data_IF_037145288036
#
_entry.id   IF_037145288036
#
_cell.length_a   1.000
_cell.length_b   1.000
_cell.length_c   1.000
_cell.angle_alpha   90.00
_cell.angle_beta   90.00
_cell.angle_gamma   90.00
#
_symmetry.space_group_name_H-M   'P 1'
#
loop_
_entity.id
_entity.type
_entity.pdbx_description
1 polymer ?
#
# COMPACT_ATOMS: atom_id res chain seq x y z
N UNK A 1 55.63 -13.91 13.36
CA UNK A 1 54.42 -13.96 12.27
C UNK A 1 53.27 -13.07 12.93
N UNK A 2 52.98 -11.38 12.80
CA UNK A 2 52.12 -10.94 13.09
C UNK A 2 50.69 -11.58 12.22
N UNK A 3 49.93 -11.67 13.00
CA UNK A 3 48.52 -12.06 13.28
C UNK A 3 47.78 -11.00 12.99
N UNK A 4 47.29 -10.39 11.82
CA UNK A 4 46.53 -9.07 11.55
C UNK A 4 44.72 -9.64 11.75
N UNK A 5 44.35 -9.26 13.36
CA UNK A 5 42.90 -9.16 13.58
C UNK A 5 42.26 -8.41 12.97
N UNK A 6 41.11 -8.76 11.85
CA UNK A 6 40.56 -7.88 10.98
C UNK A 6 39.65 -7.67 12.07
N UNK A 7 39.22 -6.82 12.66
CA UNK A 7 38.14 -6.35 13.27
C UNK A 7 36.80 -5.98 12.15
N UNK A 8 35.88 -6.86 12.24
CA UNK A 8 34.52 -6.55 11.29
C UNK A 8 33.74 -5.91 12.47
N UNK A 9 33.69 -4.71 12.73
CA UNK A 9 32.62 -3.88 12.85
C UNK A 9 31.15 -4.17 12.33
N UNK A 10 30.06 -5.17 12.91
CA UNK A 10 29.22 -5.19 12.33
C UNK A 10 28.94 -3.70 13.12
N UNK A 11 27.75 -2.82 11.81
CA UNK A 11 26.93 -2.00 11.97
C UNK A 11 25.71 -2.59 12.60
N UNK A 12 25.21 -1.34 13.63
CA UNK A 12 24.17 -1.71 14.70
C UNK A 12 22.86 -1.85 13.25
N UNK A 13 21.79 -2.93 13.78
CA UNK A 13 21.04 -3.05 12.54
C UNK A 13 19.61 -1.42 13.31
N UNK A 14 19.54 -0.77 12.15
CA UNK A 14 18.77 0.23 12.08
C UNK A 14 17.87 0.07 13.56
N UNK A 15 16.67 0.85 14.09
CA UNK A 15 16.34 0.84 15.06
C UNK A 15 14.79 0.55 14.17
N UNK A 16 13.72 0.17 15.03
CA UNK A 16 12.53 -0.24 13.86
C UNK A 16 11.79 0.45 13.72
N UNK A 17 12.26 1.89 14.10
CA UNK A 17 11.19 3.21 13.11
C UNK A 17 12.04 3.85 12.25
N UNK A 18 12.90 2.93 12.02
CA UNK A 18 13.79 4.00 10.62
C UNK A 18 13.84 3.19 9.24
N UNK A 19 12.36 2.34 8.96
CA UNK A 19 12.17 0.89 7.98
C UNK A 19 11.00 1.53 7.83
N UNK A 20 10.59 1.10 6.85
CA UNK A 20 9.31 1.38 5.67
C UNK A 20 9.58 -0.16 5.01
N UNK A 21 8.82 -1.33 5.51
CA UNK A 21 9.06 -2.64 5.28
C UNK A 21 7.76 -3.05 4.30
N UNK A 22 7.16 -2.27 4.22
CA UNK A 22 5.76 -2.63 3.55
C UNK A 22 4.85 -1.33 3.47
N UNK A 23 3.80 -1.86 2.40
CA UNK A 23 2.74 -1.04 2.13
C UNK A 23 2.42 0.05 3.44
N UNK A 24 2.76 1.49 3.07
CA UNK A 24 2.01 2.22 4.43
C UNK A 24 3.07 1.45 5.51
N UNK A 25 4.29 1.66 5.27
CA UNK A 25 5.26 1.03 6.88
C UNK A 25 4.97 -0.06 7.45
N UNK A 26 5.44 0.68 8.56
CA UNK A 26 5.56 -0.67 10.00
C UNK A 26 4.02 -0.46 10.16
N UNK A 27 3.27 -1.18 10.61
CA UNK A 27 2.18 -1.91 11.10
C UNK A 27 0.99 -1.10 10.10
N UNK A 28 1.16 -1.19 8.81
CA UNK A 28 0.42 -0.12 7.87
C UNK A 28 -0.07 1.19 8.41
N UNK A 29 0.37 1.99 9.43
CA UNK A 29 0.06 3.00 9.74
C UNK A 29 0.26 4.30 8.72
N UNK A 30 1.02 4.41 7.95
CA UNK A 30 1.67 5.65 7.14
C UNK A 30 2.10 6.52 7.94
N UNK A 31 2.70 6.54 9.32
CA UNK A 31 3.14 7.63 9.85
C UNK A 31 4.74 7.35 9.97
N UNK A 32 5.39 8.48 10.14
CA UNK A 32 6.81 8.54 9.97
C UNK A 32 7.22 9.52 11.09
N UNK A 33 6.59 10.22 11.91
CA UNK A 33 7.62 10.60 13.08
C UNK A 33 8.50 10.22 13.13
N UNK A 34 9.19 11.51 13.67
CA UNK A 34 10.71 11.55 14.38
C UNK A 34 11.97 11.06 12.97
N UNK A 35 11.17 10.77 11.94
CA UNK A 35 12.14 10.63 10.49
C UNK A 35 12.48 12.21 9.50
N UNK A 36 11.70 13.51 10.26
CA UNK A 36 12.29 14.63 9.74
C UNK A 36 11.93 14.78 8.20
N UNK A 37 11.19 14.44 7.78
CA UNK A 37 10.65 14.44 6.12
C UNK A 37 10.79 16.13 5.72
N UNK A 38 11.12 16.10 4.85
CA UNK A 38 10.60 17.58 3.94
C UNK A 38 9.16 17.94 3.85
N UNK A 39 8.72 19.34 3.89
CA UNK A 39 7.72 19.94 4.08
C UNK A 39 7.41 20.73 2.31
N UNK A 40 8.48 21.03 1.60
CA UNK A 40 8.53 21.56 0.52
C UNK A 40 9.65 21.21 -0.40
N UNK A 41 9.24 21.21 -1.55
CA UNK A 41 10.10 20.37 -3.01
C UNK A 41 9.76 20.73 -3.99
N UNK A 42 10.39 21.02 -5.07
CA UNK A 42 9.58 21.31 -6.31
C UNK A 42 10.32 20.15 -7.29
N UNK A 43 9.91 19.03 -8.16
CA UNK A 43 10.17 18.05 -8.75
C UNK A 43 10.63 18.60 -10.27
N UNK A 44 9.90 19.82 -10.94
CA UNK A 44 10.12 19.98 -11.61
C UNK A 44 11.24 20.85 -12.04
N UNK A 45 11.13 21.84 -11.00
CA UNK A 45 12.88 22.72 -10.73
C UNK A 45 13.71 22.25 -10.21
N UNK A 46 13.55 20.56 -9.81
CA UNK A 46 14.76 19.80 -8.76
C UNK A 46 15.01 21.07 -6.95
N UNK A 47 14.00 21.29 -6.94
CA UNK A 47 14.29 21.66 -5.58
C UNK A 47 14.07 20.87 -4.87
N UNK A 48 14.96 20.58 -3.09
CA UNK A 48 14.75 19.80 -2.77
C UNK A 48 15.13 18.09 -2.82
N UNK A 49 15.31 18.12 -4.24
CA UNK A 49 15.34 16.49 -4.77
C UNK A 49 16.73 15.91 -4.70
N UNK A 50 16.76 15.12 -3.86
CA UNK A 50 18.18 14.97 -3.48
C UNK A 50 18.69 13.80 -4.68
N UNK A 51 17.94 13.27 -5.58
CA UNK A 51 17.75 12.45 -6.72
C UNK A 51 16.13 11.86 -7.35
N UNK A 52 17.02 11.47 -8.54
CA UNK A 52 15.56 11.39 -8.97
C UNK A 52 16.48 9.56 -10.39
N UNK A 53 15.84 8.99 -10.30
CA UNK A 53 16.36 7.67 -11.12
C UNK A 53 14.94 7.27 -11.66
N UNK A 54 15.32 7.22 -13.16
CA UNK A 54 14.50 6.88 -14.00
C UNK A 54 13.97 5.66 -13.74
N UNK A 55 12.77 4.77 -14.54
CA UNK A 55 11.60 3.72 -14.19
C UNK A 55 11.44 3.11 -15.27
N UNK A 56 11.90 1.95 -15.91
CA UNK A 56 11.02 1.20 -16.97
C UNK A 56 9.37 0.96 -16.12
N UNK A 57 8.40 0.78 -17.59
CA UNK A 57 7.40 0.01 -17.60
C UNK A 57 6.58 1.13 -16.99
N UNK A 58 5.21 0.49 -16.23
CA UNK A 58 4.13 0.79 -15.22
C UNK A 58 4.21 -0.19 -13.69
N UNK A 59 3.68 0.69 -13.12
CA UNK A 59 4.05 0.45 -11.93
C UNK A 59 3.37 1.51 -10.64
N UNK A 60 2.61 0.45 -10.08
CA UNK A 60 1.63 1.20 -8.90
C UNK A 60 1.97 1.21 -7.09
N UNK A 61 3.04 -0.16 -7.44
CA UNK A 61 3.80 -0.22 -6.02
C UNK A 61 4.34 0.88 -5.77
N UNK A 62 4.02 1.20 -4.72
CA UNK A 62 4.75 2.17 -3.36
C UNK A 62 6.20 1.74 -3.42
N UNK A 63 7.23 2.29 -2.83
CA UNK A 63 8.45 2.16 -2.40
C UNK A 63 8.28 1.44 -0.92
N UNK A 64 9.13 0.68 -0.73
CA UNK A 64 9.45 -0.12 0.39
C UNK A 64 10.84 0.26 0.79
N UNK A 65 11.16 0.59 2.04
CA UNK A 65 12.89 1.46 2.36
C UNK A 65 13.52 -0.11 3.79
N UNK A 66 14.32 -0.38 3.73
CA UNK A 66 14.91 -1.14 4.39
C UNK A 66 16.61 -0.65 5.21
N UNK A 67 16.97 -0.45 5.35
CA UNK A 67 18.38 0.41 5.67
C UNK A 67 18.66 1.17 4.57
N UNK A 68 19.95 0.84 3.53
CA UNK A 68 20.38 1.57 2.91
C UNK A 68 19.58 1.31 1.34
N UNK A 69 18.54 0.50 1.53
CA UNK A 69 18.01 -0.09 -0.05
C UNK A 69 16.64 0.34 -0.25
N UNK A 70 16.03 0.56 -1.09
CA UNK A 70 14.96 1.21 -1.70
C UNK A 70 14.24 -0.20 -2.98
N UNK A 71 13.17 -0.61 -2.67
CA UNK A 71 12.18 -1.26 -3.24
C UNK A 71 11.59 -1.11 -3.78
N UNK A 72 10.95 -1.81 -5.12
CA UNK A 72 9.71 -1.60 -5.61
C UNK A 72 9.65 -2.59 -6.84
N UNK A 73 8.75 -3.00 -8.18
CA UNK A 73 8.07 -3.41 -8.85
C UNK A 73 7.70 -2.21 -9.81
N UNK A 74 7.61 -3.03 -11.06
CA UNK A 74 7.26 -2.76 -12.26
C UNK A 74 6.92 -3.62 -13.18
N UNK A 75 6.59 -3.23 -14.14
CA UNK A 75 5.94 -3.96 -15.61
C UNK A 75 6.77 -3.78 -16.90
N UNK A 76 7.25 -4.14 -17.74
CA UNK A 76 7.65 -3.38 -18.81
C UNK A 76 6.88 -4.18 -20.30
N UNK A 77 6.08 -3.91 -20.56
CA UNK A 77 5.06 -4.38 -21.89
C UNK A 77 6.36 -3.82 -22.97
N UNK A 78 5.99 -5.08 -24.23
CA UNK A 78 6.43 -5.23 -24.85
C UNK A 78 6.06 -4.49 -26.21
N UNK A 79 4.61 -3.87 -25.61
CA UNK A 79 4.22 -2.60 -26.63
C UNK A 79 4.24 -1.25 -25.91
N UNK A 80 5.37 -0.21 -26.78
CA UNK A 80 5.32 0.68 -26.35
C UNK A 80 4.07 1.68 -25.70
N UNK A 81 2.88 1.07 -26.79
CA UNK A 81 1.99 1.91 -26.70
C UNK A 81 0.88 1.80 -25.08
N UNK A 82 1.57 0.98 -24.52
CA UNK A 82 1.04 1.02 -22.94
C UNK A 82 1.23 1.91 -22.18
N UNK A 83 -0.05 2.23 -21.97
CA UNK A 83 -0.09 3.51 -21.22
C UNK A 83 -1.42 3.04 -19.70
N UNK A 84 -1.27 3.99 -18.73
CA UNK A 84 -2.41 3.83 -17.81
C UNK A 84 -2.97 5.01 -18.16
N UNK A 85 -4.40 5.14 -17.61
CA UNK A 85 -5.17 6.11 -17.18
C UNK A 85 -5.40 7.26 -15.94
N UNK A 86 -5.10 7.54 -15.52
CA UNK A 86 -5.52 8.59 -14.30
C UNK A 86 -6.81 9.77 -14.62
N UNK A 87 -7.02 9.98 -13.14
CA UNK A 87 -7.85 10.69 -13.47
C UNK A 87 -9.51 10.21 -12.74
N UNK A 88 -10.85 11.14 -12.63
CA UNK A 88 -12.37 10.41 -12.13
C UNK A 88 -12.56 10.16 -12.88
N UNK A 89 -12.69 9.88 -14.26
CA UNK A 89 -13.44 9.45 -15.23
C UNK A 89 -13.03 7.78 -14.81
N UNK A 90 -13.66 7.08 -14.21
CA UNK A 90 -14.17 5.43 -14.03
C UNK A 90 -14.30 5.13 -15.91
N UNK A 91 -14.22 5.35 -16.99
CA UNK A 91 -14.03 5.01 -17.99
C UNK A 91 -14.08 3.19 -17.86
N UNK A 92 -15.22 2.20 -17.62
CA UNK A 92 -15.30 1.06 -18.14
C UNK A 92 -14.56 0.45 -19.41
N UNK A 93 -13.45 0.49 -19.61
CA UNK A 93 -12.80 0.42 -20.55
C UNK A 93 -12.01 -0.33 -20.24
N UNK A 94 -11.69 -1.51 -21.11
CA UNK A 94 -10.91 -3.35 -20.85
C UNK A 94 -9.79 -2.55 -21.46
N UNK A 95 -8.66 -3.04 -20.77
CA UNK A 95 -7.54 -2.61 -21.73
C UNK A 95 -7.02 -4.38 -21.81
N UNK A 96 -7.47 -4.94 -22.76
CA UNK A 96 -6.88 -6.36 -23.19
C UNK A 96 -4.97 -5.90 -23.57
N UNK A 97 -4.45 -6.08 -22.69
CA UNK A 97 -3.18 -6.02 -22.45
C UNK A 97 -2.43 -7.24 -23.70
N UNK A 98 -2.36 -7.81 -24.10
CA UNK A 98 -2.05 -8.93 -25.65
C UNK A 98 -0.16 -9.09 -25.72
N UNK A 99 -0.06 -7.47 -24.86
CA UNK A 99 1.93 -8.17 -24.99
C UNK A 99 2.10 -8.63 -24.43
N UNK A 100 3.59 -9.08 -24.83
CA UNK A 100 4.35 -9.68 -23.42
C UNK A 100 4.81 -8.41 -22.36
N UNK A 101 4.84 -9.51 -21.02
CA UNK A 101 5.31 -8.39 -20.57
C UNK A 101 6.53 -8.93 -19.45
N UNK A 102 7.61 -8.25 -19.30
CA UNK A 102 8.77 -8.48 -18.09
C UNK A 102 8.56 -7.88 -16.85
N UNK A 103 8.24 -9.08 -16.43
CA UNK A 103 7.37 -8.58 -14.41
C UNK A 103 9.18 -8.42 -13.92
N UNK A 104 9.54 -6.96 -13.34
CA UNK A 104 10.51 -6.95 -12.40
C UNK A 104 10.18 -6.72 -10.83
N UNK A 105 11.30 -7.00 -10.32
CA UNK A 105 11.89 -6.24 -9.28
C UNK A 105 13.23 -5.57 -8.96
N UNK A 106 13.16 -4.54 -8.53
CA UNK A 106 14.79 -3.65 -8.14
C UNK A 106 14.69 -3.02 -6.71
N UNK A 107 15.75 -3.23 -6.47
CA UNK A 107 16.49 -2.80 -5.91
C UNK A 107 17.20 -1.16 -5.93
N UNK A 108 17.22 0.00 -5.09
CA UNK A 108 18.14 1.09 -5.75
C UNK A 108 18.72 1.66 -4.05
N UNK A 109 19.86 2.36 -4.02
CA UNK A 109 20.56 2.44 -3.69
C UNK A 109 19.51 4.21 -2.55
N UNK A 110 19.23 4.02 -1.40
CA UNK A 110 18.37 4.65 -0.61
C UNK A 110 19.22 6.19 -0.75
N UNK A 111 20.40 6.43 -0.55
CA UNK A 111 21.10 7.32 -0.65
C UNK A 111 21.38 8.47 -2.30
N UNK A 112 21.63 7.38 -2.87
CA UNK A 112 22.14 7.74 -4.29
C UNK A 112 21.26 7.39 -5.41
N UNK A 113 20.24 6.71 -5.50
CA UNK A 113 19.21 6.56 -6.28
C UNK A 113 19.90 5.54 -7.66
N UNK A 114 21.01 4.69 -7.00
CA UNK A 114 21.89 3.88 -8.25
C UNK A 114 20.55 2.50 -8.15
N UNK A 115 20.28 2.06 -9.57
CA UNK A 115 19.65 0.49 -9.25
C UNK A 115 20.98 -0.39 -8.99
N UNK A 116 20.65 -0.68 -7.89
CA UNK A 116 21.87 -1.73 -7.62
C UNK A 116 21.94 -3.19 -7.95
N UNK A 117 20.55 -3.13 -8.02
CA UNK A 117 19.95 -4.75 -8.78
C UNK A 117 18.87 -4.52 -9.55
N UNK A 118 17.89 -5.09 -10.41
CA UNK A 118 17.22 -5.65 -11.35
C UNK A 118 16.90 -7.01 -11.65
N UNK A 119 16.08 -7.69 -11.48
CA UNK A 119 15.69 -9.10 -11.61
C UNK A 119 14.50 -8.64 -12.34
N UNK A 120 14.69 -9.87 -13.41
CA UNK A 120 13.14 -10.14 -13.92
C UNK A 120 12.53 -11.37 -13.27
N UNK A 121 11.26 -11.26 -12.47
CA UNK A 121 10.90 -12.24 -12.20
C UNK A 121 10.08 -13.47 -13.53
N UNK A 122 9.51 -12.46 -14.22
CA UNK A 122 8.99 -13.37 -15.13
C UNK A 122 8.67 -12.93 -16.52
N UNK A 123 8.79 -13.20 -17.33
CA UNK A 123 8.50 -12.92 -18.53
C UNK A 123 7.04 -13.05 -19.31
N UNK A 124 5.68 -13.26 -19.48
CA UNK A 124 5.02 -13.39 -20.07
C UNK A 124 3.88 -12.32 -20.66
N UNK A 125 2.66 -12.85 -21.36
CA UNK A 125 1.96 -12.26 -21.83
C UNK A 125 0.35 -12.74 -20.62
N UNK A 126 0.38 -11.00 -19.84
CA UNK A 126 -0.59 -11.43 -18.39
C UNK A 126 -1.98 -12.64 -18.59
N UNK A 127 -2.18 -12.98 -17.20
CA UNK A 127 -3.20 -14.06 -17.58
C UNK A 127 -4.63 -13.44 -17.46
N UNK A 128 -4.79 -12.32 -16.99
CA UNK A 128 -6.14 -11.36 -17.11
C UNK A 128 -5.44 -10.12 -17.44
N UNK A 129 -6.98 -9.32 -17.68
CA UNK A 129 -6.71 -8.29 -18.05
C UNK A 129 -6.60 -6.86 -17.04
N UNK A 130 -6.49 -5.82 -17.05
CA UNK A 130 -6.12 -4.88 -16.26
C UNK A 130 -7.42 -3.39 -16.48
N UNK A 131 -7.66 -2.96 -15.25
CA UNK A 131 -8.43 -1.80 -15.18
C UNK A 131 -7.37 -0.79 -15.90
N UNK A 132 -7.67 0.23 -16.76
CA UNK A 132 -6.99 1.43 -17.15
C UNK A 132 -6.57 2.36 -16.62
N UNK A 133 -6.74 2.04 -14.84
CA UNK A 133 -6.21 2.80 -14.13
C UNK A 133 -4.79 2.15 -13.08
N UNK A 134 -5.29 0.45 -13.57
CA UNK A 134 -4.47 -0.39 -12.44
C UNK A 134 -3.14 -0.71 -13.71
N UNK A 135 -1.81 -0.78 -12.34
CA UNK A 135 -0.79 -2.14 -14.19
C UNK A 135 -0.63 -3.19 -13.40
N UNK A 136 0.15 -4.18 -14.04
CA UNK A 136 0.41 -5.23 -13.18
C UNK A 136 1.13 -5.36 -12.62
N UNK A 137 2.13 -4.67 -11.63
CA UNK A 137 2.72 -4.14 -10.70
C UNK A 137 2.29 -3.10 -9.64
N UNK A 138 0.66 -3.49 -9.45
CA UNK A 138 0.55 -2.63 -8.45
C UNK A 138 0.55 -2.93 -7.18
N UNK A 139 0.36 -4.30 -7.02
CA UNK A 139 1.31 -4.68 -5.34
C UNK A 139 2.80 -4.03 -4.78
N UNK A 140 2.84 -3.64 -3.51
CA UNK A 140 3.60 -3.43 -2.70
C UNK A 140 4.82 -4.38 -2.52
N UNK A 141 5.42 -4.53 -2.79
CA UNK A 141 6.98 -5.91 -2.28
C UNK A 141 6.67 -5.61 -0.77
N UNK A 142 7.19 -6.76 -0.02
CA UNK A 142 7.19 -6.31 1.44
C UNK A 142 9.07 -7.01 1.53
N UNK A 143 9.35 -6.69 3.48
CA UNK A 143 11.35 -7.01 3.57
C UNK A 143 10.92 -7.05 5.24
N UNK A 144 11.33 -8.12 5.52
CA UNK A 144 12.17 -8.50 6.84
C UNK A 144 13.35 -7.85 6.94
N UNK A 145 13.91 -7.25 6.01
CA UNK A 145 15.53 -7.30 6.26
C UNK A 145 16.15 -8.09 5.97
N UNK A 146 15.94 -9.35 5.39
CA UNK A 146 17.00 -10.22 4.44
C UNK A 146 16.03 -11.19 3.16
N UNK A 147 14.72 -10.91 3.32
CA UNK A 147 14.07 -11.73 2.24
C UNK A 147 13.13 -10.16 1.40
N UNK A 148 13.21 -10.27 0.35
CA UNK A 148 12.21 -9.42 -0.55
C UNK A 148 11.51 -10.31 -1.46
N UNK A 149 9.78 -10.24 -0.85
CA UNK A 149 8.76 -10.59 -1.83
C UNK A 149 8.08 -10.17 -2.26
N UNK A 150 7.83 -10.29 -3.76
CA UNK A 150 7.10 -9.57 -4.60
C UNK A 150 6.14 -10.19 -5.42
N UNK A 151 4.58 -9.79 -4.91
CA UNK A 151 3.61 -10.23 -5.61
C UNK A 151 2.81 -9.66 -7.12
N UNK A 152 2.62 -10.14 -7.55
CA UNK A 152 2.15 -9.51 -9.03
C UNK A 152 1.03 -10.35 -9.62
N UNK A 153 0.10 -11.01 -8.44
CA UNK A 153 -1.40 -11.25 -8.90
C UNK A 153 -1.35 -12.90 -9.52
N UNK A 154 -1.90 -12.68 -10.96
CA UNK A 154 -1.68 -14.01 -11.51
C UNK A 154 -0.56 -14.18 -11.44
N UNK A 155 0.26 -13.88 -12.18
CA UNK A 155 1.58 -13.93 -12.60
C UNK A 155 2.62 -14.83 -10.76
N UNK A 156 2.07 -14.67 -10.02
CA UNK A 156 2.70 -15.19 -8.97
C UNK A 156 3.01 -14.48 -7.74
N UNK A 157 3.66 -15.40 -6.89
CA UNK A 157 4.94 -14.49 -5.80
C UNK A 157 6.18 -14.80 -5.80
N UNK A 158 6.87 -14.39 -5.90
CA UNK A 158 8.39 -14.56 -6.15
C UNK A 158 8.97 -14.01 -4.68
N UNK A 159 10.39 -15.11 -3.98
CA UNK A 159 11.60 -14.57 -3.10
C UNK A 159 12.48 -14.12 -3.20
N UNK A 160 13.02 -13.36 -2.81
CA UNK A 160 14.38 -12.82 -3.51
C UNK A 160 15.65 -12.54 -2.01
N UNK A 161 16.78 -13.11 -1.80
CA UNK A 161 17.50 -12.63 -0.86
C UNK A 161 17.78 -10.97 -0.86
N UNK A 162 18.60 -10.41 -0.09
CA UNK A 162 18.50 -8.68 -0.41
C UNK A 162 19.37 -8.28 -1.61
N UNK A 163 20.98 -9.73 -1.89
CA UNK A 163 21.47 -9.57 -3.44
C UNK A 163 20.85 -9.62 -4.50
N UNK A 164 19.60 -9.69 -4.62
CA UNK A 164 18.33 -9.72 -5.81
C UNK A 164 18.62 -11.53 -6.01
N UNK A 165 19.11 -12.59 -5.59
CA UNK A 165 19.07 -14.10 -6.07
C UNK A 165 17.65 -14.54 -5.54
N UNK A 166 17.35 -15.31 -7.06
CA UNK A 166 15.95 -15.66 -6.54
C UNK A 166 15.77 -17.20 -5.48
N UNK A 167 14.82 -16.93 -4.63
CA UNK A 167 14.92 -18.22 -3.42
C UNK A 167 13.70 -18.94 -3.96
N UNK A 168 12.82 -18.35 -4.11
CA UNK A 168 11.81 -19.48 -4.55
C UNK A 168 10.79 -18.80 -5.64
N UNK A 169 9.54 -19.45 -6.04
CA UNK A 169 8.87 -18.91 -6.72
C UNK A 169 7.26 -19.80 -6.39
N UNK A 170 5.90 -19.28 -6.43
CA UNK A 170 5.22 -19.84 -6.26
C UNK A 170 4.17 -19.67 -7.76
N UNK A 171 3.73 -19.80 -7.97
CA UNK A 171 2.15 -20.05 -9.15
C UNK A 171 0.68 -20.24 -7.82
N UNK A 172 -0.25 -19.00 -7.83
CA UNK A 172 -1.56 -19.02 -7.07
C UNK A 172 -2.45 -19.32 -8.11
N UNK A 173 -2.33 -19.52 -9.27
CA UNK A 173 -3.40 -19.66 -10.51
C UNK A 173 -3.84 -18.15 -10.88
N UNK A 174 -5.35 -18.50 -11.52
CA UNK A 174 -5.55 -16.88 -12.18
C UNK A 174 -6.31 -16.61 -10.99
N UNK A 175 -5.91 -15.15 -10.75
CA UNK A 175 -6.43 -14.34 -9.68
C UNK A 175 -7.84 -13.33 -10.77
N UNK A 176 -8.92 -13.59 -10.98
CA UNK A 176 -9.80 -13.14 -11.70
C UNK A 176 -10.49 -11.67 -11.25
N UNK A 177 -9.42 -10.60 -10.33
CA UNK A 177 -9.90 -9.93 -9.67
C UNK A 177 -10.37 -8.87 -10.49
N UNK A 178 -12.25 -8.55 -10.35
CA UNK A 178 -12.42 -7.68 -11.14
C UNK A 178 -13.90 -6.85 -10.85
N UNK A 179 -14.98 -6.61 -11.72
CA UNK A 179 -16.11 -5.79 -11.04
C UNK A 179 -17.17 -6.99 -10.52
N UNK A 180 -17.69 -7.06 -9.36
CA UNK A 180 -18.74 -7.90 -8.50
C UNK A 180 -19.59 -8.28 -9.99
N UNK A 181 -20.65 -7.45 -10.46
CA UNK A 181 -21.47 -7.16 -11.47
C UNK A 181 -20.96 -7.49 -12.89
N UNK A 182 -19.86 -8.19 -13.19
CA UNK A 182 -19.67 -8.54 -14.81
C UNK A 182 -18.69 -9.18 -14.62
N UNK A 183 -18.55 -10.46 -14.81
CA UNK A 183 -17.28 -11.49 -14.92
C UNK A 183 -16.17 -11.60 -16.35
N UNK A 184 -16.92 -10.81 -16.83
CA UNK A 184 -15.84 -10.00 -18.08
C UNK A 184 -15.14 -9.19 -17.97
N UNK A 185 -15.00 -8.60 -16.76
CA UNK A 185 -14.42 -7.11 -16.66
C UNK A 185 -13.19 -7.28 -15.49
N UNK A 186 -11.80 -7.87 -15.74
CA UNK A 186 -10.73 -7.93 -15.04
C UNK A 186 -9.89 -6.55 -14.61
N UNK A 187 -10.23 -6.27 -13.21
CA UNK A 187 -9.26 -5.30 -12.91
C UNK A 187 -7.76 -5.11 -12.76
N UNK A 188 -7.50 -6.64 -11.88
CA UNK A 188 -6.19 -7.00 -11.75
C UNK A 188 -6.13 -6.45 -10.14
N UNK A 189 -4.93 -7.69 -9.91
CA UNK A 189 -4.95 -7.16 -8.12
C UNK A 189 -4.28 -5.81 -7.96
N UNK A 190 -4.72 -5.56 -6.83
CA UNK A 190 -4.19 -4.40 -5.69
C UNK A 190 -3.59 -4.80 -4.81
N UNK A 191 -4.05 -5.46 -4.13
CA UNK A 191 -3.81 -6.27 -2.72
C UNK A 191 -2.26 -6.22 -2.64
N UNK A 192 -1.58 -5.94 -1.26
CA UNK A 192 -0.46 -6.22 -0.96
C UNK A 192 -0.32 -7.21 -0.05
N UNK A 193 1.11 -8.09 0.11
CA UNK A 193 1.21 -8.67 0.58
C UNK A 193 1.54 -8.39 2.32
N UNK A 194 1.26 -9.14 3.27
CA UNK A 194 1.54 -8.61 4.90
C UNK A 194 2.48 -9.88 5.25
N UNK A 195 3.54 -9.39 6.50
CA UNK A 195 4.33 -10.32 6.81
C UNK A 195 3.83 -10.27 8.18
N UNK A 196 4.34 -11.81 8.81
CA UNK A 196 4.12 -11.82 10.47
C UNK A 196 4.55 -13.71 10.54
N UNK A 197 5.59 -12.96 11.29
CA UNK A 197 6.32 -14.47 12.18
C UNK A 197 6.99 -15.01 11.45
N UNK A 198 7.10 -14.70 10.19
CA UNK A 198 8.22 -15.42 9.15
C UNK A 198 7.44 -16.13 7.94
N UNK A 199 6.31 -15.54 8.14
CA UNK A 199 5.34 -15.64 7.27
C UNK A 199 5.13 -14.37 6.33
N UNK A 200 4.96 -14.84 4.83
CA UNK A 200 4.20 -13.58 3.60
C UNK A 200 2.89 -14.06 3.62
N UNK A 201 1.84 -13.36 4.09
CA UNK A 201 0.35 -13.70 3.51
C UNK A 201 -0.06 -12.76 2.51
N UNK A 202 -0.63 -13.23 1.77
CA UNK A 202 -1.28 -12.71 0.52
C UNK A 202 -3.00 -12.97 0.39
N UNK A 203 -3.67 -12.20 0.02
CA UNK A 203 -5.29 -11.95 -0.34
C UNK A 203 -5.10 -11.96 -1.93
N UNK A 204 -5.92 -13.04 -2.12
CA UNK A 204 -5.95 -13.70 -3.64
C UNK A 204 -7.88 -13.78 -3.53
N UNK A 205 -8.20 -12.56 -3.64
CA UNK A 205 -9.85 -12.23 -3.41
C UNK A 205 -10.57 -12.02 -5.49
N UNK A 206 -11.05 -13.08 -5.54
CA UNK A 206 -11.16 -13.56 -7.43
C UNK A 206 -12.75 -14.15 -7.29
N UNK A 207 -13.44 -14.11 -8.77
CA UNK A 207 -14.88 -14.76 -8.92
C UNK A 207 -14.94 -15.82 -8.49
N UNK A 208 -13.86 -16.63 -9.12
CA UNK A 208 -13.65 -18.17 -9.49
C UNK A 208 -13.22 -18.76 -7.95
N UNK A 209 -13.22 -17.82 -7.09
CA UNK A 209 -12.99 -18.65 -6.05
C UNK A 209 -11.87 -17.46 -4.91
N UNK A 210 -12.22 -16.92 -3.97
CA UNK A 210 -11.54 -16.29 -3.14
C UNK A 210 -10.72 -17.46 -2.02
N UNK A 211 -9.03 -16.88 -1.73
CA UNK A 211 -8.74 -17.20 -0.31
C UNK A 211 -7.63 -16.00 0.27
N UNK A 212 -7.06 -17.15 1.50
CA UNK A 212 -6.26 -16.13 2.08
C UNK A 212 -4.82 -17.03 2.06
N UNK A 213 -3.57 -17.26 1.72
CA UNK A 213 -2.30 -17.74 1.95
C UNK A 213 -1.17 -17.24 2.57
N UNK A 214 -1.05 -17.97 3.38
CA UNK A 214 0.28 -17.90 4.05
C UNK A 214 1.62 -19.23 3.73
N UNK A 215 2.62 -18.38 3.47
CA UNK A 215 3.76 -18.90 3.02
C UNK A 215 5.19 -18.75 4.11
N UNK A 216 5.61 -19.45 3.79
CA UNK A 216 7.22 -19.37 4.84
C UNK A 216 7.95 -18.49 3.81
N UNK A 217 8.22 -17.16 4.29
CA UNK A 217 8.86 -16.23 3.86
C UNK A 217 10.26 -16.81 3.19
N UNK A 218 11.35 -17.20 3.78
CA UNK A 218 12.50 -18.33 2.96
C UNK A 218 12.51 -18.79 2.68
N UNK A 219 11.44 -19.87 2.00
CA UNK A 219 11.15 -20.54 0.73
C UNK A 219 10.41 -21.05 0.72
N UNK A 220 8.97 -19.98 0.36
CA UNK A 220 7.48 -19.87 -0.05
C UNK A 220 6.92 -21.46 0.52
N UNK A 221 7.31 -22.35 0.71
CA UNK A 221 6.22 -23.24 1.22
C UNK A 221 5.04 -23.07 1.74
N UNK A 222 3.71 -23.19 1.50
CA UNK A 222 3.02 -23.07 1.83
C UNK A 222 2.56 -23.62 3.71
N UNK A 223 2.22 -22.39 4.58
CA UNK A 223 1.77 -22.59 5.99
C UNK A 223 0.32 -22.73 5.99
N UNK A 224 -0.53 -22.13 5.49
CA UNK A 224 -2.26 -22.17 5.58
C UNK A 224 -2.69 -21.72 4.50
N UNK A 225 -3.65 -21.97 4.23
CA UNK A 225 -4.86 -21.51 3.18
C UNK A 225 -6.08 -21.50 3.95
N UNK A 226 -6.69 -20.42 3.80
CA UNK A 226 -8.01 -20.22 3.97
C UNK A 226 -9.27 -19.82 3.14
N UNK A 227 -10.11 -20.97 2.03
CA UNK A 227 -11.08 -20.24 1.58
C UNK A 227 -12.07 -18.83 1.80
N UNK A 228 -12.35 -18.32 0.98
CA UNK A 228 -13.31 -17.21 1.54
C UNK A 228 -14.60 -17.14 0.86
N UNK A 229 -15.34 -16.15 1.38
CA UNK A 229 -16.87 -16.03 0.55
C UNK A 229 -16.73 -14.98 0.39
N UNK A 230 -15.70 -14.34 -0.22
CA UNK A 230 -15.68 -13.05 -0.82
C UNK A 230 -15.34 -12.98 -2.46
N UNK A 231 -16.13 -12.00 -3.11
CA UNK A 231 -15.67 -11.62 -4.64
C UNK A 231 -14.64 -10.73 -4.67
N UNK A 232 -13.89 -10.19 -5.37
CA UNK A 232 -12.96 -9.15 -5.53
C UNK A 232 -12.68 -8.40 -4.76
N UNK A 233 -11.64 -7.90 -3.77
CA UNK A 233 -11.27 -6.82 -3.13
C UNK A 233 -9.86 -6.71 -3.93
N UNK A 234 -9.34 -5.47 -3.45
CA UNK A 234 -8.23 -4.72 -3.98
C UNK A 234 -7.37 -3.94 -2.44
N UNK A 235 -7.84 -4.85 -1.60
CA UNK A 235 -7.46 -3.97 -0.01
C UNK A 235 -6.35 -5.04 0.59
N UNK A 236 -5.49 -4.34 0.67
CA UNK A 236 -4.51 -4.77 1.47
C UNK A 236 -4.52 -5.25 3.24
N UNK A 237 -4.20 -6.68 3.50
CA UNK A 237 -4.63 -7.04 5.00
C UNK A 237 -3.78 -6.25 5.98
N UNK A 238 -4.09 -5.92 7.23
CA UNK A 238 -3.78 -5.73 8.49
C UNK A 238 -3.25 -6.78 9.33
N UNK A 239 -2.07 -6.74 9.52
CA UNK A 239 -2.10 -7.56 11.35
C UNK A 239 -2.55 -6.45 11.88
N UNK A 240 -3.00 -6.58 12.88
CA UNK A 240 -2.87 -5.78 14.19
C UNK A 240 -2.73 -6.31 15.56
N UNK A 241 -2.02 -5.92 16.17
CA UNK A 241 -1.21 -6.50 17.26
C UNK A 241 -2.32 -5.95 18.73
N UNK A 242 -3.28 -6.38 19.19
CA UNK A 242 -4.18 -5.92 20.01
C UNK A 242 -4.06 -6.79 21.74
N UNK A 243 -4.06 -6.29 22.28
CA UNK A 243 -3.72 -6.80 23.60
C UNK A 243 -4.09 -8.01 24.05
N UNK A 244 -5.37 -8.70 23.87
CA UNK A 244 -5.50 -10.20 23.92
C UNK A 244 -5.18 -10.75 22.89
N UNK A 245 -4.82 -10.99 21.69
CA UNK A 245 -4.81 -11.56 20.69
C UNK A 245 -4.39 -10.56 19.56
N UNK A 246 -4.04 -11.03 18.55
CA UNK A 246 -3.41 -10.52 16.93
C UNK A 246 -4.61 -10.96 16.13
N UNK A 247 -4.99 -10.20 15.08
CA UNK A 247 -5.72 -10.21 14.15
C UNK A 247 -5.25 -9.97 12.57
N UNK A 248 -5.76 -10.82 11.34
CA UNK A 248 -5.50 -10.38 10.55
C UNK A 248 -6.84 -9.91 9.68
N UNK A 249 -6.51 -8.88 9.38
CA UNK A 249 -8.18 -7.46 9.28
C UNK A 249 -7.85 -7.70 7.90
N UNK A 250 -9.02 -7.81 7.15
CA UNK A 250 -9.61 -7.90 5.80
C UNK A 250 -10.66 -7.25 5.25
N UNK A 251 -10.45 -6.28 4.62
CA UNK A 251 -11.33 -5.01 3.89
C UNK A 251 -12.13 -5.99 2.53
N UNK A 252 -13.44 -7.03 2.90
CA UNK A 252 -13.48 -7.56 1.54
C UNK A 252 -15.22 -6.65 1.02
N UNK A 253 -15.40 -7.30 -0.18
CA UNK A 253 -16.79 -6.78 -0.82
C UNK A 253 -17.89 -7.13 0.25
N UNK A 254 -18.78 -6.61 0.25
CA UNK A 254 -19.33 -6.34 1.47
C UNK A 254 -19.69 -6.80 2.48
N UNK A 255 -18.70 -7.37 3.30
CA UNK A 255 -18.46 -8.01 4.40
C UNK A 255 -16.26 -8.01 4.85
N UNK A 256 -16.27 -7.04 5.64
CA UNK A 256 -14.98 -7.36 6.79
C UNK A 256 -15.09 -8.52 7.53
N UNK A 257 -13.58 -8.93 7.55
CA UNK A 257 -13.23 -10.34 8.41
C UNK A 257 -12.14 -9.86 9.39
N UNK A 258 -11.70 -10.59 10.63
CA UNK A 258 -10.65 -10.76 10.63
C UNK A 258 -10.36 -12.46 10.95
N UNK A 259 -9.04 -12.60 11.16
CA UNK A 259 -8.61 -14.05 10.93
C UNK A 259 -7.77 -14.01 12.34
N UNK A 260 -7.36 -15.28 12.65
CA UNK A 260 -6.29 -15.86 13.32
C UNK A 260 -4.85 -15.69 12.18
N UNK A 261 -3.61 -15.13 11.98
CA UNK A 261 -2.62 -15.00 11.14
C UNK A 261 -2.08 -15.93 11.71
N UNK A 262 -1.86 -16.99 12.50
CA UNK A 262 -1.35 -17.98 12.22
C UNK A 262 -1.54 -19.02 11.74
N UNK A 263 -2.73 -18.99 11.53
CA UNK A 263 -3.95 -20.46 10.91
C UNK A 263 -4.42 -20.36 9.63
N UNK A 264 -5.13 -18.87 9.86
CA UNK A 264 -5.87 -18.44 8.92
C UNK A 264 -7.74 -18.73 9.52
N UNK A 265 -7.45 -19.07 10.12
CA UNK A 265 -9.09 -19.22 11.22
C UNK A 265 -9.56 -18.53 11.24
N UNK A 266 -11.05 -17.87 10.41
CA UNK A 266 -12.12 -17.06 10.91
C UNK A 266 -12.70 -16.46 12.51
N UNK A 267 -12.10 -15.41 12.68
CA UNK A 267 -12.53 -15.14 14.41
C UNK A 267 -14.13 -13.96 14.21
N UNK A 268 -13.83 -13.35 13.22
CA UNK A 268 -15.63 -12.68 13.13
C UNK A 268 -15.58 -12.43 12.08
N UNK A 269 -16.90 -11.26 11.35
CA UNK A 269 -17.23 -11.60 10.38
C UNK A 269 -18.16 -9.90 10.75
N UNK A 270 -18.25 -8.89 9.60
CA UNK A 270 -18.68 -7.53 9.69
C UNK A 270 -19.35 -7.47 8.33
N UNK A 271 -20.48 -7.18 8.28
CA UNK A 271 -21.19 -6.75 7.20
C UNK A 271 -21.75 -5.41 6.77
N UNK A 272 -21.41 -4.54 5.71
CA UNK A 272 -22.31 -3.11 5.43
C UNK A 272 -21.05 -2.87 4.56
N UNK A 273 -19.92 -3.14 4.00
CA UNK A 273 -18.69 -2.68 3.33
C UNK A 273 -19.08 -2.19 2.21
N UNK A 274 -18.73 -1.40 0.71
CA UNK A 274 -19.37 -1.37 -0.46
C UNK A 274 -18.55 -2.96 -1.30
N UNK A 275 -19.27 -3.09 -2.46
CA UNK A 275 -19.07 -3.87 -3.38
C UNK A 275 -17.55 -3.52 -3.78
N UNK A 276 -16.99 -2.70 -3.98
CA UNK A 276 -15.50 -2.53 -3.93
C UNK A 276 -14.98 -1.67 -2.97
N UNK A 277 -13.72 -2.76 -2.57
CA UNK A 277 -13.14 -2.38 -1.12
C UNK A 277 -11.68 -2.26 -1.75
N UNK A 278 -11.00 -1.34 -1.78
CA UNK A 278 -9.63 -0.83 -2.09
C UNK A 278 -8.87 -0.12 -0.48
N UNK A 279 -9.66 0.42 0.14
CA UNK A 279 -8.66 1.00 1.33
C UNK A 279 -8.27 -0.06 2.29
N UNK A 280 -7.14 -0.21 2.45
CA UNK A 280 -6.59 -1.25 3.73
C UNK A 280 -7.12 -0.45 5.44
N UNK A 281 -7.58 -1.53 6.24
CA UNK A 281 -7.87 -1.38 7.41
C UNK A 281 -7.02 -0.20 8.26
N UNK A 282 -7.23 0.30 9.33
CA UNK A 282 -6.18 0.92 9.32
C UNK A 282 -6.24 0.89 11.11
N UNK A 283 -5.49 0.64 11.95
CA UNK A 283 -5.41 0.71 13.23
C UNK A 283 -4.92 1.65 14.21
N UNK A 284 -5.56 2.51 15.30
CA UNK A 284 -5.37 4.04 16.17
C UNK A 284 -6.07 3.71 16.79
N UNK A 285 -5.87 4.27 18.13
CA UNK A 285 -6.31 4.67 19.50
C UNK A 285 -7.38 3.49 20.10
N UNK A 286 -6.80 2.20 19.92
CA UNK A 286 -7.51 1.32 20.77
C UNK A 286 -9.12 0.79 19.59
N UNK A 287 -8.80 1.39 17.92
CA UNK A 287 -9.91 0.91 17.33
C UNK A 287 -9.24 0.33 16.22
N UNK A 288 -10.15 0.09 15.12
CA UNK A 288 -9.19 -0.62 13.53
C UNK A 288 -10.59 0.04 12.98
N UNK A 289 -10.04 0.97 11.99
CA UNK A 289 -11.13 1.51 10.92
C UNK A 289 -11.18 1.35 9.66
N UNK A 290 -12.44 0.82 9.24
CA UNK A 290 -12.05 0.17 7.85
C UNK A 290 -13.39 0.84 7.00
N UNK A 291 -12.69 1.64 5.34
CA UNK A 291 -13.26 2.32 5.05
C UNK A 291 -13.50 1.98 3.70
N UNK A 292 -14.93 2.02 2.81
CA UNK A 292 -14.78 1.69 1.25
C UNK A 292 -16.05 2.30 0.84
N UNK A 293 -15.61 2.23 -0.59
CA UNK A 293 -16.37 3.72 -1.98
C UNK A 293 -16.93 2.33 -2.32
N UNK A 294 -17.51 3.37 -3.73
CA UNK A 294 -18.37 3.01 -5.04
C UNK A 294 -20.17 3.06 -4.26
N UNK A 295 -21.01 4.01 -4.58
CA UNK A 295 -22.16 4.23 -4.41
C UNK A 295 -22.50 4.44 -3.24
N UNK A 296 -21.48 4.05 -2.26
CA UNK A 296 -21.96 4.15 -0.50
C UNK A 296 -20.34 4.08 0.11
N UNK A 297 -20.10 5.17 0.99
CA UNK A 297 -18.44 5.39 1.32
C UNK A 297 -18.86 4.92 2.95
N UNK A 298 -19.27 3.99 3.57
CA UNK A 298 -18.91 3.74 5.06
C UNK A 298 -17.86 4.04 5.77
N UNK A 299 -17.69 4.23 7.01
CA UNK A 299 -16.98 3.72 7.95
C UNK A 299 -17.34 3.13 8.82
N UNK A 300 -16.40 2.67 9.17
CA UNK A 300 -16.79 1.11 10.50
C UNK A 300 -15.32 1.75 11.31
N UNK A 301 -16.03 1.95 12.76
CA UNK A 301 -14.67 1.56 13.75
C UNK A 301 -14.74 0.71 14.75
N UNK A 302 -13.94 -0.14 14.54
CA UNK A 302 -14.06 -1.63 15.29
C UNK A 302 -13.32 -1.93 16.53
N UNK A 303 -14.19 -2.26 17.21
CA UNK A 303 -13.46 -2.95 18.38
C UNK A 303 -11.95 -4.03 18.87
N UNK A 304 -10.81 -4.67 18.12
CA UNK A 304 -10.45 -5.76 18.23
C UNK A 304 -10.91 -6.71 19.09
N UNK A 305 -10.99 -8.06 19.44
CA UNK A 305 -10.99 -8.79 19.98
C UNK A 305 -12.59 -9.63 19.96
N UNK A 306 -13.19 -9.12 18.53
CA UNK A 306 -14.68 -9.63 18.42
C UNK A 306 -15.03 -11.50 18.04
N UNK A 307 -16.03 -11.90 17.93
CA UNK A 307 -15.82 -13.28 17.81
C UNK A 307 -17.45 -13.22 17.13
N UNK A 308 -17.07 -14.11 16.02
CA UNK A 308 -18.73 -14.44 14.96
C UNK A 308 -18.97 -13.29 14.25
N UNK A 309 -20.24 -13.01 13.94
CA UNK A 309 -21.00 -11.68 13.59
C UNK A 309 -20.79 -10.79 14.98
N UNK A 310 -20.03 -9.63 14.64
CA UNK A 310 -20.28 -8.42 15.52
C UNK A 310 -20.91 -7.70 15.16
N UNK A 311 -21.79 -7.22 13.91
CA UNK A 311 -22.73 -6.43 13.31
C UNK A 311 -23.40 -5.40 14.57
N UNK A 312 -23.97 -6.10 15.36
CA UNK A 312 -24.96 -5.37 16.21
C UNK A 312 -24.29 -5.56 17.57
N UNK A 313 -23.21 -5.60 17.95
CA UNK A 313 -22.27 -5.71 19.42
C UNK A 313 -22.09 -4.68 19.78
N UNK A 314 -21.65 -4.77 20.68
CA UNK A 314 -20.33 -3.57 21.51
C UNK A 314 -19.10 -3.15 20.27
N UNK A 315 -18.83 -4.47 19.91
CA UNK A 315 -17.08 -5.00 18.55
C UNK A 315 -17.08 -3.64 17.71
N UNK A 316 -18.88 -2.94 17.55
CA UNK A 316 -18.69 -1.87 16.70
C UNK A 316 -19.47 -0.51 17.15
N UNK A 317 -17.61 0.20 17.61
CA UNK A 317 -17.65 1.52 18.31
C UNK A 317 -19.06 2.42 17.76
N UNK A 318 -18.54 2.76 16.57
CA UNK A 318 -19.34 3.54 15.95
C UNK A 318 -19.47 3.21 14.25
N UNK A 319 -20.32 3.82 13.26
CA UNK A 319 -20.34 3.53 12.14
C UNK A 319 -21.28 4.73 11.41
N UNK A 320 -20.43 5.36 10.16
CA UNK A 320 -21.09 6.09 9.42
C UNK A 320 -21.66 5.53 8.11
N UNK A 321 -22.29 5.76 7.05
CA UNK A 321 -22.89 6.18 5.98
C UNK A 321 -22.47 7.00 4.58
N UNK A 322 -21.52 7.52 5.11
CA UNK A 322 -20.80 8.72 4.52
C UNK A 322 -19.17 8.85 4.99
N UNK A 323 -18.77 9.52 3.72
CA UNK A 323 -17.45 10.28 3.97
C UNK A 323 -16.33 9.55 3.91
N UNK A 324 -16.32 7.65 4.21
CA UNK A 324 -15.78 7.55 3.86
C UNK A 324 -14.59 7.14 2.46
N UNK A 325 -13.28 6.61 2.47
CA UNK A 325 -12.20 6.74 1.07
C UNK A 325 -12.75 5.56 0.56
N UNK A 326 -12.88 5.97 -0.89
CA UNK A 326 -12.67 4.85 -1.71
C UNK A 326 -12.02 4.34 -2.42
N UNK A 327 -10.66 4.76 -2.97
CA UNK A 327 -9.17 4.44 -3.19
C UNK A 327 -8.23 4.38 -2.01
N UNK A 328 -8.15 5.74 -1.40
CA UNK A 328 -7.33 6.06 -0.65
C UNK A 328 -7.96 5.43 0.85
N UNK A 329 -6.46 4.72 1.58
CA UNK A 329 -6.49 4.09 2.68
C UNK A 329 -6.57 5.41 4.31
N UNK A 330 -7.56 5.60 4.71
CA UNK A 330 -7.41 6.90 5.96
C UNK A 330 -6.46 6.37 6.80
N UNK A 331 -5.90 7.63 7.25
CA UNK A 331 -4.95 7.88 8.57
C UNK A 331 -5.74 7.81 9.50
N UNK A 332 -4.80 7.68 10.69
CA UNK A 332 -5.66 7.93 12.54
C UNK A 332 -3.90 8.45 12.62
N UNK A 333 -4.17 10.18 13.14
CA UNK A 333 -3.04 10.79 13.32
C UNK A 333 -3.13 11.52 14.76
N UNK A 334 -2.40 11.21 15.98
CA UNK A 334 -3.07 11.62 17.19
C UNK A 334 -4.47 11.19 17.87
N UNK A 335 -5.33 11.88 17.92
CA UNK A 335 -7.27 11.32 17.96
C UNK A 335 -8.01 11.44 16.99
N UNK A 336 -7.03 11.55 15.60
CA UNK A 336 -8.30 12.19 14.70
C UNK A 336 -8.09 11.13 13.59
N UNK A 337 -8.95 10.62 12.85
CA UNK A 337 -9.32 9.88 11.84
C UNK A 337 -9.33 10.39 10.57
N UNK A 338 -8.29 10.64 9.45
CA UNK A 338 -8.51 11.82 8.50
C UNK A 338 -8.92 10.57 7.46
N UNK A 339 -9.90 11.12 6.91
CA UNK A 339 -10.54 10.15 5.39
C UNK A 339 -10.24 11.33 4.03
N UNK A 340 -9.64 10.53 3.53
CA UNK A 340 -9.49 11.57 1.74
C UNK A 340 -10.57 10.83 0.96
N UNK A 341 -11.94 11.23 -0.19
CA UNK A 341 -11.87 10.40 -0.64
C UNK A 341 -11.20 10.87 -2.33
N UNK A 342 -11.78 10.25 -3.17
CA UNK A 342 -11.01 10.19 -4.51
C UNK A 342 -11.06 11.29 -5.47
N UNK A 343 -12.03 12.82 -4.93
CA UNK A 343 -12.10 13.65 -5.40
C UNK A 343 -11.36 14.93 -4.43
N UNK A 344 -10.75 14.15 -4.15
CA UNK A 344 -9.79 15.53 -3.23
C UNK A 344 -10.94 16.06 -1.57
N UNK A 345 -11.74 15.74 -1.40
CA UNK A 345 -12.34 15.66 -0.45
C UNK A 345 -12.01 15.53 1.28
N UNK A 346 -11.30 15.84 2.01
CA UNK A 346 -10.84 15.46 3.11
C UNK A 346 -11.15 15.70 4.29
N UNK A 347 -11.74 14.70 5.00
CA UNK A 347 -12.79 14.89 6.19
C UNK A 347 -11.92 14.75 7.31
N UNK A 348 -11.86 15.23 8.70
CA UNK A 348 -11.38 14.88 9.84
C UNK A 348 -12.23 14.42 10.61
N UNK A 349 -11.90 13.51 12.05
CA UNK A 349 -13.07 12.71 12.80
C UNK A 349 -12.40 12.63 13.79
N UNK A 350 -12.96 12.96 15.50
CA UNK A 350 -12.65 12.47 16.62
C UNK A 350 -13.04 11.04 16.07
N UNK A 351 -11.31 10.18 16.68
CA UNK A 351 -11.05 8.72 16.07
C UNK A 351 -12.27 7.92 16.84
N UNK A 352 -12.54 8.48 18.08
CA UNK A 352 -13.00 7.41 19.52
C UNK A 352 -14.61 7.42 19.19
N UNK A 353 -15.39 8.88 18.76
CA UNK A 353 -16.33 9.08 18.74
C UNK A 353 -17.43 9.06 17.41
N UNK A 354 -16.39 9.40 16.29
CA UNK A 354 -16.73 9.68 14.37
C UNK A 354 -17.15 11.30 14.45
N UNK A 355 -17.51 11.54 15.54
CA UNK A 355 -18.08 13.37 15.28
C UNK A 355 -16.90 13.94 14.49
N UNK A 356 -17.73 14.73 13.55
CA UNK A 356 -16.83 15.20 11.97
C UNK A 356 -16.43 16.57 12.83
N UNK A 357 -15.11 16.83 12.89
CA UNK A 357 -14.46 18.05 13.62
C UNK A 357 -14.64 19.14 12.09
N UNK A 358 -13.78 18.81 10.67
CA UNK A 358 -14.07 19.69 9.57
C UNK A 358 -14.36 18.58 8.33
N UNK A 359 -14.72 18.94 6.85
CA UNK A 359 -14.72 18.48 5.99
C UNK A 359 -14.30 19.76 4.95
N UNK A 360 -13.31 19.82 4.22
CA UNK A 360 -12.33 20.86 3.17
C UNK A 360 -11.88 19.69 2.21
N UNK A 361 -12.47 20.74 0.82
CA UNK A 361 -11.35 20.05 -0.62
C UNK A 361 -9.70 20.97 -0.86
N UNK A 362 -9.04 19.78 -0.59
CA UNK A 362 -7.57 20.02 -0.99
C UNK A 362 -7.46 20.52 -1.91
N UNK A 363 -7.55 19.77 -3.11
CA UNK A 363 -7.65 20.34 -4.71
C UNK A 363 -8.80 19.07 -5.61
N UNK A 364 -9.16 20.35 -6.52
CA UNK A 364 -9.51 19.50 -7.67
C UNK A 364 -9.15 18.57 -8.43
N UNK A 365 -9.25 17.51 -8.79
CA UNK A 365 -8.28 16.41 -9.22
C UNK A 365 -9.23 14.73 -8.67
N UNK A 366 -7.90 13.92 -8.98
CA UNK A 366 -8.31 12.79 -8.59
C UNK A 366 -6.78 12.13 -7.11
N UNK A 367 -6.96 11.09 -6.78
CA UNK A 367 -6.88 11.03 -5.40
C UNK A 367 -6.67 9.52 -5.07
N UNK A 368 -5.83 8.92 -5.57
CA UNK A 368 -5.66 7.04 -5.27
C UNK A 368 -4.09 6.79 -4.80
N UNK A 369 -4.05 7.15 -3.93
CA UNK A 369 -2.35 7.20 -3.36
C UNK A 369 -2.94 7.60 -2.06
N UNK A 370 -2.29 6.43 -0.83
CA UNK A 370 -3.01 6.40 0.28
C UNK A 370 -2.15 7.51 1.23
N UNK A 371 -2.79 8.45 1.90
CA UNK A 371 -1.53 9.85 3.06
C UNK A 371 -0.46 9.12 3.59
N UNK A 372 0.48 10.07 3.49
CA UNK A 372 0.89 9.50 5.12
C UNK A 372 1.56 10.82 6.20
N UNK A 373 1.61 10.46 7.04
CA UNK A 373 2.42 11.17 8.49
C UNK A 373 3.38 11.58 9.49
N UNK A 374 3.95 12.95 9.33
CA UNK A 374 4.69 12.62 9.65
C UNK A 374 5.13 14.17 10.50
N UNK A 375 5.30 14.00 12.06
CA UNK A 375 5.65 15.52 12.68
C UNK A 375 4.47 16.56 12.80
N UNK A 376 3.36 16.06 13.10
CA UNK A 376 1.66 17.12 12.74
C UNK A 376 2.02 17.30 11.39
N UNK A 377 2.32 16.88 10.58
CA UNK A 377 1.73 16.84 9.04
C UNK A 377 1.55 15.82 8.30
N UNK A 378 0.34 15.78 7.48
CA UNK A 378 -0.07 15.35 6.71
C UNK A 378 0.25 15.32 4.91
N UNK A 379 0.72 13.84 4.14
CA UNK A 379 0.68 14.26 2.91
C UNK A 379 0.16 13.80 1.84
N UNK A 380 -0.72 14.53 1.52
CA UNK A 380 -2.26 13.62 0.32
C UNK A 380 -1.19 13.89 -0.88
N UNK A 381 -1.28 12.68 -1.55
CA UNK A 381 -0.64 12.80 -3.12
C UNK A 381 -1.88 12.92 -4.39
N UNK A 382 -2.06 13.52 -4.97
CA UNK A 382 -2.86 13.85 -6.07
C UNK A 382 -2.22 12.77 -7.55
N UNK A 383 -3.62 12.46 -8.21
CA UNK A 383 -3.10 11.78 -9.48
C UNK A 383 -2.38 12.58 -10.41
N UNK A 384 -2.59 13.92 -9.94
CA UNK A 384 -2.88 15.06 -11.53
C UNK A 384 -0.61 15.54 -10.95
N UNK A 385 -0.09 14.86 -9.90
CA UNK A 385 1.15 15.54 -10.04
C UNK A 385 1.58 16.14 -8.78
N UNK A 386 1.16 16.47 -7.86
CA UNK A 386 0.86 17.48 -6.89
C UNK A 386 1.19 16.73 -5.26
N UNK A 387 2.04 17.06 -4.31
CA UNK A 387 1.73 16.22 -2.75
C UNK A 387 1.25 18.14 -2.70
N UNK A 388 0.06 17.53 -1.62
CA UNK A 388 -0.37 18.65 -0.32
C UNK A 388 0.12 18.20 0.62
N UNK A 389 0.37 19.47 1.55
CA UNK A 389 1.17 19.29 3.00
C UNK A 389 -0.08 19.87 3.73
N UNK A 390 -0.41 19.63 4.92
CA UNK A 390 -1.74 19.73 4.92
C UNK A 390 -1.34 19.75 6.75
N UNK A 391 -1.28 20.55 7.57
CA UNK A 391 -1.22 20.18 9.08
C UNK A 391 -2.42 19.71 9.54
N UNK A 392 -2.02 18.29 10.51
CA UNK A 392 -2.96 17.98 11.32
C UNK A 392 -3.83 18.44 12.77
N UNK A 393 -4.08 18.20 12.84
CA UNK A 393 -5.69 19.53 13.83
C UNK A 393 -6.52 19.12 13.50
N UNK A 394 -7.13 20.39 14.35
CA UNK A 394 -8.95 20.34 14.63
C UNK A 394 -9.53 21.47 13.59
N UNK A 395 -8.77 22.19 12.87
CA UNK A 395 -9.00 22.82 12.00
C UNK A 395 -7.85 22.34 10.56
N UNK A 396 -8.49 22.81 9.49
CA UNK A 396 -7.57 22.59 8.15
C UNK A 396 -7.09 23.98 7.53
N UNK A 397 -5.64 23.21 7.60
CA UNK A 397 -4.56 24.58 6.97
C UNK A 397 -3.38 23.56 5.71
N UNK A 398 -3.76 24.41 4.60
CA UNK A 398 -2.65 23.74 3.72
C UNK A 398 -1.18 24.62 3.74
N UNK A 399 -0.33 23.66 4.27
CA UNK A 399 1.32 24.39 4.81
C UNK A 399 1.88 24.93 2.85
N UNK A 400 1.72 23.18 2.67
CA UNK A 400 2.40 23.69 0.84
C UNK A 400 1.77 22.39 0.04
N UNK A 401 2.17 23.03 -1.18
CA UNK A 401 1.74 22.25 -2.70
C UNK A 401 3.23 21.98 -3.36
N UNK A 402 3.14 20.54 -3.52
CA UNK A 402 4.51 20.32 -4.31
C UNK A 402 4.21 19.67 -5.49
N UNK A 403 4.99 20.15 -6.73
CA UNK A 403 4.82 19.86 -7.79
C UNK A 403 5.50 18.88 -8.17
N UNK A 404 5.56 17.85 -8.70
CA UNK A 404 6.10 16.43 -8.86
C UNK A 404 6.29 16.44 -11.01
N UNK A 405 5.82 17.03 -11.44
CA UNK A 405 5.92 16.99 -12.98
C UNK A 405 5.44 15.80 -13.52
N UNK A 406 4.81 14.42 -12.66
CA UNK A 406 4.32 13.75 -13.85
C UNK A 406 3.51 12.88 -12.21
N UNK A 407 2.71 11.69 -13.23
CA UNK A 407 1.45 11.41 -12.19
C UNK A 407 1.47 10.43 -11.48
N UNK A 408 0.91 10.80 -10.49
CA UNK A 408 1.49 10.24 -9.50
C UNK A 408 0.13 8.98 -9.00
N UNK A 409 1.13 7.68 -8.51
CA UNK A 409 -0.35 6.87 -8.16
C UNK A 409 -0.25 5.80 -6.63
N UNK A 410 1.40 5.87 -6.70
CA UNK A 410 1.70 5.08 -5.61
C UNK A 410 1.89 6.19 -4.38
N UNK A 411 1.67 5.44 -2.98
CA UNK A 411 1.62 5.51 -1.79
C UNK A 411 3.12 6.07 -1.55
N UNK A 412 3.62 7.40 -1.08
CA UNK A 412 4.68 7.65 -0.76
C UNK A 412 5.35 6.53 0.31
N UNK A 413 6.73 6.55 0.35
CA UNK A 413 7.45 6.17 1.55
C UNK A 413 8.30 7.37 2.23
N UNK A 414 8.81 6.72 3.36
CA UNK A 414 9.63 7.52 4.14
C UNK A 414 10.94 6.71 4.74
N UNK A 415 11.79 7.38 4.99
CA UNK A 415 13.04 6.79 5.47
C UNK A 415 13.60 8.25 6.47
N UNK A 416 14.95 8.19 7.79
CA UNK A 416 15.59 9.19 7.95
C UNK A 416 15.67 10.26 7.15
N UNK A 417 15.36 11.24 7.07
CA UNK A 417 15.69 12.99 6.78
C UNK A 417 15.08 13.13 4.88
N UNK A 418 14.14 11.65 4.25
CA UNK A 418 13.72 11.17 3.08
C UNK A 418 12.58 11.15 2.95
N UNK A 419 12.02 11.68 1.94
CA UNK A 419 10.73 10.95 1.21
C UNK A 419 11.07 10.51 -0.05
N UNK A 420 10.33 9.40 -0.60
CA UNK A 420 10.52 8.37 -1.42
C UNK A 420 9.08 8.93 -2.01
N UNK A 421 9.18 9.06 -3.45
CA UNK A 421 7.72 9.44 -4.67
C UNK A 421 7.96 8.89 -5.53
N UNK A 422 7.46 7.70 -5.70
CA UNK A 422 7.00 6.94 -6.95
C UNK A 422 6.29 8.08 -8.02
N UNK A 423 6.80 8.63 -9.14
CA UNK A 423 6.00 8.78 -10.65
C UNK A 423 5.83 7.52 -11.65
N UNK A 424 5.06 8.29 -12.33
CA UNK A 424 4.58 7.25 -13.37
C UNK A 424 6.62 6.92 -14.45
N UNK A 425 7.51 7.59 -14.40
CA UNK A 425 8.53 7.48 -14.88
C UNK A 425 9.70 7.36 -14.24
N UNK A 426 9.54 7.84 -13.19
CA UNK A 426 10.89 7.91 -12.35
C UNK A 426 10.09 7.70 -10.53
N UNK A 427 11.47 7.20 -10.02
CA UNK A 427 11.37 7.09 -8.39
C UNK A 427 12.21 8.53 -7.86
N UNK A 428 11.79 9.46 -6.93
CA UNK A 428 12.49 10.57 -6.46
C UNK A 428 12.73 10.30 -4.98
N UNK A 429 14.11 11.17 -4.33
CA UNK A 429 14.52 11.14 -3.39
C UNK A 429 14.24 12.51 -3.09
N UNK A 430 13.72 13.11 -2.07
CA UNK A 430 13.39 13.93 -1.34
C UNK A 430 14.02 14.31 -0.20
N UNK A 431 14.73 15.67 0.11
CA UNK A 431 15.17 15.65 1.38
C UNK A 431 15.46 17.68 1.07
N UNK A 432 14.99 18.21 2.56
CA UNK A 432 15.21 19.07 3.13
C UNK A 432 16.91 19.65 3.25
N UNK A 433 17.22 20.27 2.59
CA UNK A 433 18.61 20.83 2.61
C UNK A 433 18.43 21.75 3.43
N UNK A 434 19.42 21.75 4.59
CA UNK A 434 19.70 22.44 5.33
C UNK A 434 20.47 23.84 5.07
N UNK A 435 19.50 24.82 5.25
CA UNK A 435 20.12 26.35 4.49
C UNK A 435 21.76 26.69 5.63
N UNK A 436 21.94 26.60 4.34
CA UNK A 436 23.32 27.02 5.08
C UNK A 436 24.01 28.24 5.58
#
# INVERSE_FOLDING_TARGET
VRVLLLALTLAPAPAAGENWPSFRGPNATGIADGLSIATTWDGVRSENIEWKTKLEGLGHSSPIVWGDRVFLTTAVSSDPGSIFVHGLDGRIDRRSDKAEHSFRVLSLSAETGEILWEKEALRAVPKIQRHPKNSYASPTPVTDGKHVVAYFGSEGLYGYDFEGNLLWKRDLGTIDAGASYDDTYDWGVGSSPALYRGMVIVIADSQAGSFLGAFDVATGEPVWRADRSVISSFSTPLIHEGENRVELITNGAEIMHGYDPLTGKELWSLAGSSKNTTPTPVAGRGLVFITSGYRINPIFAVRPGGSGDIGETEFVAWRSQRDGSYMTTPIVYGDILYTCQNNGVLSAYRADTGERIYQHRIASGAFSASPIASDGRLYFTSEDGDVYVVAAGDEYELLSTNPMGEVLMATPAAAPKRLFIRGQHHLFSIREVDAR
#
